data_IF_469760322159
#
_entry.id   IF_469760322159
#
_cell.length_a   1.000
_cell.length_b   1.000
_cell.length_c   1.000
_cell.angle_alpha   90.00
_cell.angle_beta   90.00
_cell.angle_gamma   90.00
#
_symmetry.space_group_name_H-M   'P 1'
#
loop_
_entity.id
_entity.type
_entity.pdbx_description
1 polymer ?
#
# COMPACT_ATOMS: atom_id res chain seq x y z
N UNK A 1 37.16 -13.90 40.55
CA UNK A 1 36.07 -13.15 40.01
C UNK A 1 36.23 -12.25 39.42
N UNK A 2 37.69 -11.72 39.06
CA UNK A 2 37.58 -11.23 37.56
C UNK A 2 37.20 -11.85 36.44
N UNK A 3 36.85 -12.81 36.06
CA UNK A 3 36.78 -13.43 34.98
C UNK A 3 34.66 -13.55 34.80
N UNK A 4 34.38 -13.34 36.25
CA UNK A 4 32.36 -13.12 36.19
C UNK A 4 32.00 -11.93 36.06
N UNK A 5 33.00 -11.17 36.00
CA UNK A 5 32.53 -9.40 35.95
C UNK A 5 32.62 -9.07 34.42
N UNK A 6 33.47 -10.01 33.30
CA UNK A 6 33.47 -10.24 31.84
C UNK A 6 32.01 -10.83 31.54
N UNK A 7 31.96 -11.64 31.75
CA UNK A 7 30.38 -12.50 31.17
C UNK A 7 29.33 -11.51 31.27
N UNK A 8 29.35 -10.67 32.31
CA UNK A 8 27.90 -9.63 32.94
C UNK A 8 28.22 -8.39 31.84
N UNK A 9 29.37 -7.81 31.92
CA UNK A 9 29.52 -7.26 30.51
C UNK A 9 29.26 -7.30 28.92
N UNK A 10 29.89 -8.47 29.04
CA UNK A 10 28.85 -8.89 27.79
C UNK A 10 28.27 -9.29 27.34
N UNK A 11 26.76 -9.55 28.48
CA UNK A 11 25.36 -10.18 28.18
C UNK A 11 24.48 -8.76 27.81
N UNK A 12 25.18 -7.74 28.77
CA UNK A 12 24.73 -6.13 28.76
C UNK A 12 24.67 -5.71 27.51
N UNK A 13 25.71 -5.63 27.01
CA UNK A 13 26.03 -5.30 25.57
C UNK A 13 25.37 -6.00 24.45
N UNK A 14 25.56 -7.04 24.52
CA UNK A 14 24.71 -7.72 23.35
C UNK A 14 22.79 -7.75 23.73
N UNK A 15 22.64 -7.04 25.16
CA UNK A 15 21.03 -6.86 25.33
C UNK A 15 20.68 -5.35 24.87
N UNK A 16 21.75 -4.49 24.39
CA UNK A 16 21.72 -3.16 24.44
C UNK A 16 21.24 -3.58 22.69
N UNK A 17 21.99 -4.11 21.98
CA UNK A 17 22.04 -4.18 20.68
C UNK A 17 20.59 -5.05 19.76
N UNK A 18 19.56 -5.88 20.78
CA UNK A 18 18.43 -6.03 20.29
C UNK A 18 17.49 -5.01 20.57
N UNK A 19 17.55 -3.90 21.14
CA UNK A 19 16.39 -2.79 21.13
C UNK A 19 16.20 -2.18 19.79
N UNK A 20 17.30 -2.05 19.12
CA UNK A 20 16.82 -1.16 17.86
C UNK A 20 16.42 -2.12 17.09
N UNK A 21 16.12 -3.05 17.16
CA UNK A 21 15.13 -3.85 15.79
C UNK A 21 13.78 -3.82 15.85
N UNK A 22 12.78 -3.13 16.79
CA UNK A 22 11.62 -3.69 17.26
C UNK A 22 10.74 -2.01 17.23
N UNK A 23 9.91 -2.09 16.40
CA UNK A 23 8.81 -1.44 16.10
C UNK A 23 8.81 -0.05 15.53
N UNK A 24 9.24 0.26 14.13
CA UNK A 24 8.75 1.21 13.49
C UNK A 24 7.16 1.18 13.81
N UNK A 25 6.56 1.38 14.43
CA UNK A 25 5.13 1.67 14.91
C UNK A 25 5.10 2.89 13.92
N UNK A 26 4.49 3.03 12.68
CA UNK A 26 4.08 3.96 11.84
C UNK A 26 3.76 5.51 12.51
N UNK A 27 4.41 6.35 13.10
CA UNK A 27 4.15 7.39 13.92
C UNK A 27 3.06 8.27 12.85
N UNK A 28 2.91 7.99 12.14
CA UNK A 28 1.71 8.81 11.07
C UNK A 28 1.22 7.68 10.30
N UNK A 29 -0.07 7.04 10.65
CA UNK A 29 -0.94 6.35 10.42
C UNK A 29 -2.65 6.69 10.30
N UNK A 30 -3.41 6.99 9.53
CA UNK A 30 -4.65 7.29 9.24
C UNK A 30 -5.18 5.99 8.64
N UNK A 31 -6.50 6.06 9.85
CA UNK A 31 -7.42 4.74 9.60
C UNK A 31 -8.86 6.08 8.08
N UNK A 32 -8.57 7.46 8.21
CA UNK A 32 -9.75 7.98 7.85
C UNK A 32 -10.22 7.95 6.49
N UNK A 33 -9.05 7.76 5.98
CA UNK A 33 -9.29 7.61 4.00
C UNK A 33 -9.45 6.84 3.16
N UNK A 34 -10.74 7.24 2.63
CA UNK A 34 -10.98 6.05 1.87
C UNK A 34 -10.85 6.73 0.19
N UNK A 35 -11.21 5.85 -0.54
CA UNK A 35 -10.90 6.19 -1.74
C UNK A 35 -11.87 7.48 -2.50
N UNK A 36 -13.16 7.54 -1.94
CA UNK A 36 -13.46 8.51 -2.04
C UNK A 36 -13.25 10.20 -1.60
N UNK A 37 -12.54 9.61 -0.07
CA UNK A 37 -12.24 11.45 0.37
C UNK A 37 -11.14 11.82 -0.61
N UNK A 38 -9.93 10.68 -0.51
CA UNK A 38 -8.84 11.42 -1.84
C UNK A 38 -9.34 11.50 -2.56
N UNK A 39 -9.91 11.31 -3.77
CA UNK A 39 -11.17 11.77 -5.04
C UNK A 39 -11.35 13.22 -4.96
N UNK A 40 -11.82 13.69 -3.84
CA UNK A 40 -12.80 14.87 -3.67
C UNK A 40 -12.20 16.17 -2.69
N UNK A 41 -11.02 15.36 -2.34
CA UNK A 41 -10.47 16.20 -1.41
C UNK A 41 -9.71 17.71 -1.97
N UNK A 42 -8.63 18.24 -0.61
CA UNK A 42 -8.42 19.08 -1.17
C UNK A 42 -6.96 19.29 -1.24
N UNK A 43 -6.47 19.67 -2.40
CA UNK A 43 -4.81 19.45 -2.82
C UNK A 43 -3.96 19.81 -1.09
N UNK A 44 -4.18 20.53 -0.53
CA UNK A 44 -3.48 20.81 0.61
C UNK A 44 -3.55 19.34 1.77
N UNK A 45 -4.72 18.74 2.03
CA UNK A 45 -4.42 17.55 2.47
C UNK A 45 -4.26 16.15 2.01
N UNK A 46 -4.43 16.25 0.36
CA UNK A 46 -3.24 14.99 0.01
C UNK A 46 -1.62 15.38 -0.07
N UNK A 47 -1.46 16.99 -0.02
CA UNK A 47 -0.06 17.45 0.15
C UNK A 47 0.60 16.70 1.67
N UNK A 48 -0.42 17.00 2.28
CA UNK A 48 -0.24 16.84 3.39
C UNK A 48 0.20 15.31 4.17
N UNK A 49 -0.56 14.59 3.69
CA UNK A 49 -0.43 13.00 3.82
C UNK A 49 0.98 12.44 2.90
N UNK A 50 1.29 13.19 1.71
CA UNK A 50 2.82 12.91 0.84
C UNK A 50 3.59 13.61 1.89
N UNK A 51 3.50 14.26 2.17
CA UNK A 51 4.67 15.40 3.25
C UNK A 51 4.96 14.73 4.19
N UNK A 52 3.99 14.47 5.37
CA UNK A 52 4.10 13.53 6.32
C UNK A 52 4.54 11.89 6.15
N UNK A 53 3.98 11.49 4.31
CA UNK A 53 4.41 10.05 4.02
C UNK A 53 3.11 9.27 5.15
N UNK A 54 1.98 9.76 5.08
CA UNK A 54 1.08 9.08 6.66
C UNK A 54 0.79 7.72 5.64
N UNK A 55 0.35 6.69 6.49
CA UNK A 55 0.44 5.44 6.67
C UNK A 55 -1.48 5.17 6.26
N UNK A 56 -1.84 5.08 4.83
CA UNK A 56 -3.16 4.79 4.94
C UNK A 56 -3.81 3.18 4.34
N UNK A 57 -4.95 3.31 4.77
CA UNK A 57 -5.47 2.08 4.49
C UNK A 57 -6.40 2.27 3.94
N UNK A 58 -6.71 1.75 2.36
CA UNK A 58 -7.77 1.55 1.51
C UNK A 58 -8.16 0.26 1.05
N UNK A 59 -9.78 0.33 1.14
CA UNK A 59 -10.85 -0.86 0.60
C UNK A 59 -10.76 -0.58 -0.29
N UNK A 60 -10.82 -1.93 -1.83
CA UNK A 60 -12.08 -1.50 -3.08
C UNK A 60 -12.07 -2.85 -4.11
N UNK A 61 -12.18 -2.67 -5.24
CA UNK A 61 -12.27 -3.49 -6.09
C UNK A 61 -10.94 -3.33 -6.96
N UNK A 62 -9.91 -4.10 -7.54
CA UNK A 62 -8.75 -4.55 -8.30
C UNK A 62 -9.83 -4.86 -9.94
N UNK A 63 -9.64 -3.56 -10.75
CA UNK A 63 -10.34 -3.24 -12.15
C UNK A 63 -9.30 -3.32 -13.16
N UNK A 64 -7.57 -3.05 -13.14
CA UNK A 64 -6.98 -3.36 -13.53
C UNK A 64 -5.26 -3.80 -13.32
N UNK A 65 -4.68 -4.36 -14.20
CA UNK A 65 -2.99 -4.73 -13.50
C UNK A 65 -2.55 -4.57 -15.13
N UNK A 66 -1.40 -3.68 -14.97
CA UNK A 66 -0.37 -3.26 -16.02
C UNK A 66 0.97 -3.25 -15.17
N UNK A 67 2.06 -4.57 -16.21
CA UNK A 67 3.35 -4.14 -15.43
C UNK A 67 3.39 -3.34 -16.59
N UNK A 68 4.26 -2.60 -15.60
CA UNK A 68 5.26 -0.97 -16.43
C UNK A 68 6.69 -1.67 -16.92
N UNK A 69 7.12 -2.32 -16.05
CA UNK A 69 8.86 -2.28 -16.25
C UNK A 69 9.39 -3.65 -17.58
N UNK A 70 9.98 -3.50 -18.15
CA UNK A 70 10.62 -4.15 -19.05
C UNK A 70 10.89 -5.42 -18.11
N UNK A 71 11.35 -6.43 -19.23
CA UNK A 71 11.52 -7.48 -18.86
C UNK A 71 12.96 -8.20 -17.83
N UNK A 72 14.09 -7.35 -18.15
CA UNK A 72 15.36 -6.99 -17.14
C UNK A 72 15.66 -6.07 -16.27
N UNK A 73 14.07 -4.90 -15.93
CA UNK A 73 14.00 -4.24 -14.81
C UNK A 73 13.28 -4.37 -13.59
N UNK A 74 14.19 -3.35 -12.58
CA UNK A 74 13.31 -3.69 -11.68
C UNK A 74 11.00 -4.07 -12.06
N UNK A 75 10.73 -4.68 -10.71
CA UNK A 75 9.36 -5.18 -11.10
C UNK A 75 8.57 -3.75 -10.69
N UNK A 76 7.94 -3.30 -11.61
CA UNK A 76 6.87 -2.33 -11.39
C UNK A 76 5.87 -2.10 -11.75
N UNK A 77 4.56 -2.51 -11.33
CA UNK A 77 3.00 -2.52 -11.96
C UNK A 77 2.35 -1.46 -11.10
N UNK A 78 1.71 -1.29 -11.96
CA UNK A 78 0.24 -0.36 -12.03
C UNK A 78 -1.12 -1.32 -11.65
N UNK A 79 -2.01 -0.86 -10.41
CA UNK A 79 -3.10 -1.47 -10.56
C UNK A 79 -4.12 -0.43 -10.29
N UNK A 80 -5.34 -0.46 -10.69
CA UNK A 80 -6.18 0.31 -10.28
C UNK A 80 -7.40 -0.43 -9.19
N UNK A 81 -7.26 0.48 -8.33
CA UNK A 81 -8.23 0.12 -7.05
C UNK A 81 -9.44 1.16 -7.65
N UNK A 82 -10.52 0.50 -7.42
CA UNK A 82 -12.14 1.24 -7.76
C UNK A 82 -12.84 0.85 -6.34
N UNK A 83 -13.76 2.45 -6.13
CA UNK A 83 -14.75 2.15 -5.41
C UNK A 83 -16.23 2.79 -5.79
N UNK A 84 -17.28 2.31 -6.11
CA UNK A 84 -18.47 2.43 -6.81
C UNK A 84 -19.59 3.06 -4.86
N UNK A 85 -20.18 4.25 -5.03
CA UNK A 85 -21.17 4.51 -4.51
C UNK A 85 -22.81 4.65 -5.44
N UNK A 86 -23.51 4.15 -5.04
CA UNK A 86 -24.85 5.05 -5.42
C UNK A 86 -25.70 6.25 -5.14
N UNK A 87 -25.81 7.34 -6.00
CA UNK A 87 -26.27 8.54 -6.17
C UNK A 87 -27.90 8.73 -6.02
N UNK A 88 -28.55 8.28 -5.57
CA UNK A 88 -30.16 8.30 -5.79
C UNK A 88 -30.71 6.83 -5.84
N UNK A 89 -31.15 6.71 -6.94
CA UNK A 89 -31.52 5.47 -7.53
C UNK A 89 -31.36 4.69 -8.81
N UNK A 90 -30.66 5.92 -9.52
CA UNK A 90 -30.14 5.89 -10.87
C UNK A 90 -28.65 6.42 -11.61
N UNK A 91 -27.81 6.50 -10.52
CA UNK A 91 -26.35 7.33 -10.65
C UNK A 91 -25.24 6.51 -9.80
N UNK A 92 -24.86 6.01 -10.38
CA UNK A 92 -23.38 4.77 -9.57
C UNK A 92 -21.76 5.82 -9.90
N UNK A 93 -21.67 6.82 -8.69
CA UNK A 93 -20.18 7.16 -8.59
C UNK A 93 -19.28 6.21 -8.34
N UNK A 94 -18.13 7.02 -9.48
CA UNK A 94 -17.05 5.81 -9.49
C UNK A 94 -15.42 6.88 -8.72
N UNK A 95 -14.93 6.08 -7.50
CA UNK A 95 -13.51 6.78 -7.22
C UNK A 95 -12.59 5.48 -7.67
N UNK A 96 -11.35 6.10 -7.72
CA UNK A 96 -10.42 5.09 -8.08
C UNK A 96 -9.19 5.54 -7.54
N UNK A 97 -8.24 4.61 -7.31
CA UNK A 97 -6.24 5.00 -6.92
C UNK A 97 -5.68 4.47 -7.64
N UNK A 98 -5.02 4.84 -8.09
CA UNK A 98 -3.51 3.55 -8.40
C UNK A 98 -2.54 3.30 -8.00
N UNK A 99 -2.55 1.82 -8.04
CA UNK A 99 -1.71 1.47 -6.87
C UNK A 99 -0.23 1.01 -7.60
N UNK A 100 0.50 1.16 -6.79
CA UNK A 100 2.19 1.25 -7.62
C UNK A 100 3.07 0.18 -6.43
N UNK A 101 3.43 -0.95 -7.28
CA UNK A 101 4.28 -1.88 -6.63
C UNK A 101 5.74 -1.91 -7.08
N UNK A 102 6.33 -1.98 -6.14
CA UNK A 102 7.61 -1.72 -6.64
C UNK A 102 8.62 -3.24 -6.29
N UNK A 103 9.20 -3.98 -6.69
CA UNK A 103 9.82 -4.98 -6.50
C UNK A 103 9.77 -6.33 -7.06
N UNK A 104 10.49 -7.09 -6.45
CA UNK A 104 10.33 -8.76 -7.00
C UNK A 104 9.37 -9.78 -6.43
N UNK A 105 9.06 -9.17 -4.60
CA UNK A 105 8.29 -9.82 -3.99
C UNK A 105 6.92 -9.32 -4.89
N UNK A 106 6.39 -8.83 -5.22
CA UNK A 106 5.19 -9.04 -6.12
C UNK A 106 4.37 -9.43 -7.19
N UNK A 107 5.59 -10.23 -7.79
CA UNK A 107 5.34 -11.18 -9.12
C UNK A 107 4.73 -11.93 -8.44
N UNK A 108 4.87 -12.70 -7.59
CA UNK A 108 4.07 -13.90 -6.88
C UNK A 108 2.84 -14.05 -6.14
N UNK A 109 2.52 -12.42 -5.71
CA UNK A 109 0.99 -11.81 -5.09
C UNK A 109 0.28 -11.37 -5.68
N UNK A 110 0.82 -10.48 -6.93
CA UNK A 110 0.03 -10.05 -7.78
C UNK A 110 0.59 -9.96 -9.24
N UNK A 111 0.08 -11.20 -9.92
CA UNK A 111 0.64 -11.33 -11.41
C UNK A 111 0.09 -10.99 -12.29
N UNK A 112 1.16 -10.08 -13.19
CA UNK A 112 0.36 -9.61 -14.55
C UNK A 112 -0.08 -9.92 -15.77
N UNK A 113 -0.54 -11.52 -15.24
CA UNK A 113 -1.04 -12.05 -16.04
C UNK A 113 -1.83 -13.06 -15.12
N UNK A 114 -3.48 -13.55 -16.12
CA UNK A 114 -3.93 -14.62 -15.22
C UNK A 114 -3.34 -16.01 -15.14
N UNK A 115 -2.86 -16.34 -14.18
CA UNK A 115 -2.16 -18.06 -14.13
C UNK A 115 -3.06 -18.62 -14.03
N UNK A 116 -2.49 -19.87 -14.60
CA UNK A 116 -2.79 -20.89 -14.98
C UNK A 116 -3.41 -21.86 -13.62
N UNK A 117 -2.51 -21.44 -12.76
CA UNK A 117 -2.40 -22.32 -11.34
C UNK A 117 -2.66 -21.62 -10.29
N UNK A 118 -4.29 -21.19 -9.76
CA UNK A 118 -4.54 -19.81 -8.69
C UNK A 118 -3.76 -20.64 -7.33
N UNK A 119 -2.21 -19.86 -6.78
CA UNK A 119 -1.93 -20.23 -5.45
C UNK A 119 -2.92 -19.34 -4.19
N UNK A 120 -3.02 -19.97 -3.13
CA UNK A 120 -3.65 -19.25 -1.90
C UNK A 120 -2.52 -17.55 -1.65
N UNK A 121 -3.11 -16.96 -1.78
CA UNK A 121 -2.42 -14.87 -1.54
C UNK A 121 -2.32 -14.79 -2.62
N UNK A 122 -2.44 -15.46 -3.63
CA UNK A 122 -2.65 -14.79 -4.70
C UNK A 122 -3.75 -13.08 -5.00
N UNK A 123 -3.57 -12.48 -5.97
CA UNK A 123 -4.93 -11.18 -5.75
C UNK A 123 -4.62 -11.23 -7.36
N UNK A 124 -5.73 -11.46 -7.98
CA UNK A 124 -6.09 -10.73 -8.98
C UNK A 124 -6.85 -10.22 -9.66
N UNK A 125 -7.54 -9.59 -10.74
CA UNK A 125 -8.19 -9.05 -11.47
C UNK A 125 -9.56 -9.14 -10.78
N UNK A 126 -10.58 -7.99 -10.27
CA UNK A 126 -12.10 -8.35 -9.56
C UNK A 126 -11.53 -8.71 -8.36
N UNK A 127 -10.85 -8.80 -7.39
CA UNK A 127 -10.47 -9.12 -6.18
C UNK A 127 -11.19 -7.92 -5.64
N UNK A 128 -11.63 -8.16 -4.30
CA UNK A 128 -11.92 -6.82 -3.24
C UNK A 128 -10.69 -7.41 -2.50
N UNK A 129 -9.75 -6.17 -2.14
CA UNK A 129 -8.74 -5.99 -1.69
C UNK A 129 -8.45 -4.75 0.01
N UNK A 130 -7.58 -4.82 0.58
CA UNK A 130 -6.92 -4.05 1.54
C UNK A 130 -6.14 -3.89 1.40
N UNK A 131 -5.75 -2.89 1.13
CA UNK A 131 -4.31 -2.13 0.95
C UNK A 131 -3.63 -1.67 2.18
N UNK A 132 -2.41 -1.71 2.38
CA UNK A 132 -1.72 -0.49 3.20
C UNK A 132 -0.73 0.59 2.26
N UNK A 133 -1.03 1.24 2.40
CA UNK A 133 0.32 2.07 1.46
C UNK A 133 0.45 3.67 1.95
N UNK A 134 1.53 4.22 0.79
CA UNK A 134 1.55 5.56 1.15
C UNK A 134 1.09 6.67 -0.06
N UNK A 135 0.70 7.97 0.19
CA UNK A 135 -0.27 8.04 -1.24
C UNK A 135 1.15 8.96 -1.50
N UNK A 136 1.69 9.10 -3.02
CA UNK A 136 3.08 9.57 -3.44
C UNK A 136 2.98 10.92 -4.25
N UNK A 137 1.74 11.15 -5.08
CA UNK A 137 1.45 11.49 -6.23
C UNK A 137 0.12 11.74 -6.19
N UNK A 138 -0.73 12.50 -6.62
CA UNK A 138 -1.76 12.43 -7.54
C UNK A 138 -1.64 13.37 -8.74
N UNK A 139 -3.07 12.45 -9.77
CA UNK A 139 -3.06 13.18 -11.04
C UNK A 139 -4.31 14.55 -10.19
N UNK A 140 -4.45 15.61 -11.22
CA UNK A 140 -5.83 16.35 -10.98
C UNK A 140 -6.71 15.95 -12.40
N UNK A 141 -7.84 15.81 -12.59
CA UNK A 141 -9.00 15.38 -13.51
C UNK A 141 -9.72 16.32 -13.18
N UNK A 142 -10.11 17.05 -14.07
CA UNK A 142 -11.50 18.12 -14.24
C UNK A 142 -12.47 18.43 -13.05
N UNK A 143 -13.08 17.38 -12.59
CA UNK A 143 -13.73 17.38 -11.44
C UNK A 143 -13.53 16.67 -9.69
N UNK A 144 -11.93 16.03 -10.14
CA UNK A 144 -11.70 15.07 -9.48
C UNK A 144 -9.63 14.12 -9.38
N UNK A 145 -9.25 14.06 -8.10
CA UNK A 145 -8.28 13.99 -8.39
C UNK A 145 -8.10 12.09 -8.50
N UNK A 146 -6.61 11.56 -9.13
CA UNK A 146 -6.70 10.01 -8.88
C UNK A 146 -5.59 10.35 -8.27
N UNK A 147 -5.26 9.66 -6.65
CA UNK A 147 -4.32 8.99 -6.19
C UNK A 147 -3.58 8.41 -6.72
N UNK A 148 -2.16 8.37 -6.44
CA UNK A 148 -1.01 7.27 -6.70
C UNK A 148 -0.61 6.66 -5.34
N UNK A 149 -0.73 5.55 -4.74
CA UNK A 149 -0.19 4.64 -3.63
C UNK A 149 0.70 3.91 -3.82
N UNK A 150 1.67 4.04 -3.45
CA UNK A 150 2.85 3.09 -3.45
C UNK A 150 2.49 2.09 -2.14
N UNK A 151 2.07 1.04 -2.88
CA UNK A 151 1.88 -0.14 -1.72
C UNK A 151 3.03 -0.89 -0.81
N UNK A 152 2.91 -1.10 -0.23
CA UNK A 152 3.95 -1.89 1.04
C UNK A 152 2.60 -3.42 1.20
N UNK A 153 1.35 -3.09 1.96
CA UNK A 153 0.97 -4.64 2.34
C UNK A 153 -0.68 -4.38 1.09
N UNK A 154 -1.29 -5.98 0.75
CA UNK A 154 -2.01 -6.16 0.63
C UNK A 154 -3.02 -7.54 0.58
N UNK A 155 -4.12 -7.40 1.17
CA UNK A 155 -4.83 -8.77 0.95
C UNK A 155 -5.90 -9.28 0.31
N UNK A 156 -6.37 -10.53 0.32
CA UNK A 156 -8.02 -10.55 -0.38
C UNK A 156 -8.79 -10.18 0.72
N UNK A 157 -9.76 -10.09 1.04
CA UNK A 157 -10.82 -9.68 1.92
C UNK A 157 -12.41 -10.44 1.17
N UNK A 158 -12.74 -10.59 1.93
CA UNK A 158 -14.30 -11.68 1.79
C UNK A 158 -14.76 -10.70 1.39
#
# INVERSE_FOLDING_TARGET
>A
MKKMCIFFVLIVTLSLQAQENYSTSPDNFSFLETIKSLNIDSDTHINDLIENKTWIILDGSLSSITRLSGRNEDYLLEALLVQGEWRGLDQVLKYECKLIFRGNNWKEIVPDKTPRKVKEGMILLNSHVLVLGKVVSFENMENRKIPYLLVEQIRVIP
#
